data_IF_773245109293
#
_entry.id   IF_773245109293
#
_cell.length_a   1.000
_cell.length_b   1.000
_cell.length_c   1.000
_cell.angle_alpha   90.00
_cell.angle_beta   90.00
_cell.angle_gamma   90.00
#
_symmetry.space_group_name_H-M   'P 1'
#
loop_
_entity.id
_entity.type
_entity.pdbx_description
1 polymer ?
#
# COMPACT_ATOMS: atom_id res chain seq x y z
N UNK A 1 12.80 -10.18 1.30
CA UNK A 1 12.49 -9.25 0.80
C UNK A 1 11.00 -9.55 0.18
N UNK A 2 9.70 -8.74 0.71
CA UNK A 2 8.31 -9.14 0.16
C UNK A 2 7.97 -7.77 -0.41
N UNK A 3 6.72 -8.16 -1.25
CA UNK A 3 6.25 -6.76 -1.87
C UNK A 3 5.20 -6.35 -1.53
N UNK A 4 4.50 -5.40 -1.59
CA UNK A 4 3.42 -4.78 -0.55
C UNK A 4 2.30 -3.71 -1.92
N UNK A 5 1.18 -3.45 -1.40
CA UNK A 5 0.28 -3.12 -2.70
C UNK A 5 -0.35 -2.32 -1.47
N UNK A 6 0.14 -0.40 -1.30
CA UNK A 6 -0.33 0.26 -0.48
C UNK A 6 -2.21 1.14 -1.49
N UNK A 7 -2.86 0.98 -1.01
CA UNK A 7 -4.32 1.60 -1.48
C UNK A 7 -4.40 2.89 -1.02
N UNK A 8 -3.68 4.08 -1.03
CA UNK A 8 -3.55 5.87 -0.78
C UNK A 8 -4.69 6.93 -1.07
N UNK A 9 -6.10 6.30 -1.42
CA UNK A 9 -6.66 7.39 -2.36
C UNK A 9 -7.01 8.43 -1.24
N UNK A 10 -7.28 8.55 -0.09
CA UNK A 10 -7.48 9.79 0.93
C UNK A 10 -6.21 10.00 1.49
N UNK A 11 -4.74 9.79 1.79
CA UNK A 11 -4.08 10.55 2.36
C UNK A 11 -2.04 10.33 1.64
N UNK A 12 -2.68 9.81 -0.17
CA UNK A 12 -1.44 10.03 -0.51
C UNK A 12 -0.60 11.45 -0.73
N UNK A 13 -0.77 12.43 -0.41
CA UNK A 13 -0.35 13.61 -0.41
C UNK A 13 0.68 13.83 0.75
N UNK A 14 0.00 13.46 1.80
CA UNK A 14 0.50 13.58 3.16
C UNK A 14 1.73 12.34 3.49
N UNK A 15 1.24 11.36 3.29
CA UNK A 15 2.04 10.04 3.33
C UNK A 15 3.46 10.26 2.46
N UNK A 16 3.11 10.23 1.21
CA UNK A 16 4.67 10.90 0.16
C UNK A 16 5.57 12.19 0.20
N UNK A 17 4.48 12.97 0.85
CA UNK A 17 5.59 13.71 1.50
C UNK A 17 6.08 13.70 2.49
N UNK A 18 5.73 13.07 3.48
CA UNK A 18 6.28 12.89 4.76
C UNK A 18 7.16 11.77 4.86
N UNK A 19 7.37 10.23 3.59
CA UNK A 19 8.32 9.61 3.54
C UNK A 19 7.48 8.11 4.91
N UNK A 20 6.85 8.31 4.80
CA UNK A 20 6.10 6.60 5.42
C UNK A 20 4.81 6.27 5.01
N UNK A 21 4.16 5.46 5.79
CA UNK A 21 2.92 4.32 5.48
C UNK A 21 2.24 4.61 7.16
N UNK A 22 1.28 4.68 6.80
CA UNK A 22 0.30 5.70 8.43
C UNK A 22 -0.98 4.65 8.09
N UNK A 23 -1.09 3.61 9.25
CA UNK A 23 -2.74 3.14 10.05
C UNK A 23 -2.89 3.43 11.21
N UNK A 24 -4.45 3.59 11.74
CA UNK A 24 -4.86 3.19 12.82
C UNK A 24 -4.92 1.93 13.33
N UNK A 25 -4.49 1.96 14.64
CA UNK A 25 -4.96 0.41 14.72
C UNK A 25 -6.37 -0.20 14.86
N UNK A 26 -7.15 0.58 15.78
CA UNK A 26 -8.45 0.22 15.36
C UNK A 26 -9.22 1.28 14.94
N UNK A 27 -10.69 1.08 14.72
CA UNK A 27 -11.79 1.73 14.39
C UNK A 27 -12.12 2.90 15.72
N UNK A 28 -13.20 3.86 15.32
CA UNK A 28 -13.45 4.69 16.29
C UNK A 28 -14.43 3.17 17.36
N UNK A 29 -14.67 2.36 17.23
CA UNK A 29 -15.69 1.94 17.69
C UNK A 29 -14.53 0.36 18.47
N UNK A 30 -13.39 0.64 18.24
CA UNK A 30 -12.18 -0.49 18.51
C UNK A 30 -12.12 -1.77 18.00
N UNK A 31 -13.11 -1.74 16.88
CA UNK A 31 -12.44 -2.93 16.32
C UNK A 31 -11.34 -2.94 15.47
N UNK A 32 -10.72 -3.82 15.62
CA UNK A 32 -9.50 -4.41 14.36
C UNK A 32 -9.74 -4.66 12.88
N UNK A 33 -9.04 -3.97 11.93
CA UNK A 33 -9.19 -4.48 10.36
C UNK A 33 -8.02 -5.15 10.13
N UNK A 34 -8.22 -6.20 9.81
CA UNK A 34 -7.66 -7.44 9.28
C UNK A 34 -6.13 -6.33 8.29
N UNK A 35 -6.46 -5.36 7.46
CA UNK A 35 -5.47 -4.64 6.38
C UNK A 35 -4.72 -3.92 7.34
N UNK A 36 -5.20 -3.06 8.44
CA UNK A 36 -4.31 -2.68 9.24
C UNK A 36 -3.27 -3.64 10.05
N UNK A 37 -3.70 -5.10 10.61
CA UNK A 37 -2.66 -5.98 10.93
C UNK A 37 -1.71 -5.99 9.94
N UNK A 38 -1.58 -5.79 8.78
CA UNK A 38 -0.46 -6.52 7.62
C UNK A 38 0.41 -5.65 7.59
N UNK A 39 0.48 -4.44 8.46
CA UNK A 39 1.40 -3.72 8.54
C UNK A 39 2.56 -3.91 9.57
N UNK A 40 2.51 -5.24 10.42
CA UNK A 40 3.23 -5.52 11.66
C UNK A 40 4.04 -6.72 10.70
N UNK A 41 3.95 -6.97 9.66
CA UNK A 41 4.16 -8.09 8.36
C UNK A 41 5.06 -7.74 7.74
N UNK A 42 5.00 -5.98 7.30
CA UNK A 42 6.65 -5.56 7.09
C UNK A 42 7.72 -5.03 7.17
N UNK A 43 8.97 -5.69 6.57
CA UNK A 43 9.74 -5.45 6.81
C UNK A 43 10.90 -4.42 6.22
N UNK A 44 11.97 -4.07 7.34
CA UNK A 44 13.31 -3.07 6.33
C UNK A 44 13.72 -4.15 5.36
N UNK A 45 13.56 -3.56 4.08
CA UNK A 45 14.13 -3.37 2.62
C UNK A 45 12.66 -4.04 1.83
N UNK A 46 11.35 -4.35 2.42
CA UNK A 46 10.60 -4.61 1.28
C UNK A 46 9.87 -3.15 0.36
N UNK A 47 9.59 -3.98 -0.57
CA UNK A 47 9.15 -3.16 -1.97
C UNK A 47 7.88 -2.88 -1.76
N UNK A 48 7.24 -1.69 -1.72
CA UNK A 48 6.23 -0.92 -1.28
C UNK A 48 5.30 -0.30 -2.77
N UNK A 49 4.00 -0.75 -3.64
CA UNK A 49 3.97 0.20 -4.51
C UNK A 49 2.26 0.73 -4.20
N UNK A 50 2.40 2.28 -4.17
CA UNK A 50 1.80 2.95 -4.28
C UNK A 50 0.70 3.02 -5.38
N UNK A 51 -0.67 2.73 -5.04
CA UNK A 51 -1.83 2.58 -5.65
C UNK A 51 -2.80 3.83 -4.99
N UNK A 52 -2.88 4.45 -6.61
CA UNK A 52 -4.01 5.89 -6.25
C UNK A 52 -4.74 6.22 -7.37
N UNK A 53 -5.86 6.05 -7.76
CA UNK A 53 -6.74 6.42 -8.89
C UNK A 53 -6.64 5.72 -10.00
N UNK A 54 -6.36 4.10 -9.54
CA UNK A 54 -6.39 3.04 -10.93
C UNK A 54 -4.58 3.31 -11.61
N UNK A 55 -4.21 3.71 -10.90
CA UNK A 55 -2.53 3.68 -11.10
C UNK A 55 -1.26 3.20 -10.15
N UNK A 56 -0.66 2.88 -10.69
CA UNK A 56 0.44 2.92 -9.54
C UNK A 56 1.89 3.75 -9.66
N UNK A 57 1.72 4.82 -8.79
CA UNK A 57 2.30 6.23 -9.04
C UNK A 57 3.79 6.22 -8.67
N UNK A 58 3.91 5.65 -7.32
CA UNK A 58 5.42 5.24 -6.75
C UNK A 58 5.77 4.13 -6.38
N UNK A 59 6.61 3.86 -6.23
CA UNK A 59 7.18 2.37 -5.09
C UNK A 59 7.94 2.86 -4.19
N UNK A 60 8.33 2.58 -3.11
CA UNK A 60 8.58 2.57 -1.54
C UNK A 60 9.64 1.36 -1.42
N UNK A 61 10.85 1.88 -0.52
CA UNK A 61 11.84 0.66 0.12
C UNK A 61 11.42 1.11 1.58
N UNK A 62 10.78 0.18 2.86
CA UNK A 62 10.55 0.04 3.65
C UNK A 62 12.19 0.91 4.17
N UNK A 63 11.94 1.03 5.53
CA UNK A 63 12.93 1.31 6.31
C UNK A 63 13.51 1.11 7.32
N UNK A 64 12.22 0.50 7.81
CA UNK A 64 12.04 -0.46 9.23
C UNK A 64 11.13 -1.05 9.25
N UNK A 65 10.85 -2.16 10.79
CA UNK A 65 9.50 -2.35 10.64
C UNK A 65 8.87 -1.50 11.04
N UNK A 66 7.67 -1.72 11.02
CA UNK A 66 6.41 -0.89 11.77
C UNK A 66 6.42 -0.37 13.21
N UNK A 67 6.03 0.99 13.46
CA UNK A 67 6.42 0.95 15.13
C UNK A 67 4.91 1.31 15.47
N UNK A 68 4.91 1.92 16.68
CA UNK A 68 3.68 2.72 16.98
C UNK A 68 3.89 3.80 16.80
N UNK A 69 2.95 4.57 16.42
CA UNK A 69 2.66 6.22 16.24
C UNK A 69 1.78 6.86 16.43
N UNK A 70 1.63 8.08 16.66
CA UNK A 70 0.50 8.99 16.73
C UNK A 70 -0.03 9.35 15.43
N UNK A 71 -1.45 9.59 15.04
CA UNK A 71 -1.78 10.20 13.91
C UNK A 71 -0.80 11.68 13.61
N UNK A 72 -0.17 11.58 12.41
CA UNK A 72 0.39 12.48 11.63
C UNK A 72 -0.68 13.77 10.96
N UNK A 73 -1.43 13.28 10.67
CA UNK A 73 -2.42 14.15 9.62
C UNK A 73 -3.79 14.64 10.87
N UNK A 74 -3.31 14.82 12.17
CA UNK A 74 -4.05 15.61 13.14
C UNK A 74 -4.43 16.68 12.95
N UNK A 75 -3.70 17.83 12.17
CA UNK A 75 -3.58 19.19 11.63
C UNK A 75 -4.49 19.19 10.44
N UNK A 76 -4.49 18.24 9.48
CA UNK A 76 -5.57 17.70 8.26
C UNK A 76 -7.16 17.76 8.32
N UNK A 77 -7.56 18.26 9.16
CA UNK A 77 -8.82 17.53 9.91
C UNK A 77 -9.17 16.31 9.62
N UNK A 78 -8.71 15.30 9.57
CA UNK A 78 -8.85 14.22 9.45
C UNK A 78 -9.50 13.70 10.80
N UNK A 79 -10.42 12.68 11.35
CA UNK A 79 -10.79 12.37 12.09
C UNK A 79 -10.49 11.02 12.76
N UNK A 80 -9.20 10.51 12.26
CA UNK A 80 -8.48 9.45 12.35
C UNK A 80 -8.05 9.07 13.84
N UNK A 81 -8.12 8.28 14.56
CA UNK A 81 -7.70 7.76 15.86
C UNK A 81 -6.62 7.89 16.01
N UNK A 82 -6.24 8.45 16.77
CA UNK A 82 -4.86 9.02 17.84
C UNK A 82 -3.95 7.87 17.71
N UNK A 83 -4.36 6.96 17.81
CA UNK A 83 -2.98 5.71 17.88
C UNK A 83 -3.15 5.09 16.82
N UNK A 84 -2.44 4.72 15.85
CA UNK A 84 -1.68 3.77 14.87
C UNK A 84 -0.85 2.98 14.80
N UNK A 85 -0.12 2.55 13.44
CA UNK A 85 1.41 2.22 12.86
C UNK A 85 1.96 3.17 12.07
N UNK A 86 2.97 3.22 12.09
CA UNK A 86 3.89 3.92 11.01
C UNK A 86 5.20 3.11 10.78
N UNK A 87 5.24 3.01 9.62
CA UNK A 87 6.45 2.39 8.50
C UNK A 87 6.56 3.70 8.02
N UNK A 88 8.33 4.08 8.50
CA UNK A 88 9.27 4.80 7.56
C UNK A 88 9.68 3.95 6.06
N UNK A 89 9.56 4.73 5.33
CA UNK A 89 9.64 4.62 3.52
C UNK A 89 10.29 5.20 2.72
N UNK A 90 11.24 5.15 2.36
CA UNK A 90 12.13 5.96 0.99
C UNK A 90 11.66 5.86 -0.20
N UNK A 91 10.54 7.02 -0.61
CA UNK A 91 9.70 6.89 -2.06
C UNK A 91 10.33 7.19 -3.37
N UNK A 92 9.94 6.56 -4.61
CA UNK A 92 10.58 7.16 -5.41
C UNK A 92 9.40 6.37 -6.55
N UNK A 93 9.10 7.93 -7.13
CA UNK A 93 8.04 8.15 -8.06
C UNK A 93 8.15 7.84 -9.41
N UNK A 94 7.19 7.38 -9.83
CA UNK A 94 7.35 6.87 -11.37
C UNK A 94 7.04 8.13 -11.86
N UNK A 95 8.00 8.01 -13.28
CA UNK A 95 8.04 9.06 -14.39
C UNK A 95 7.33 8.60 -15.26
N UNK A 96 6.63 7.11 -15.11
CA UNK A 96 5.70 6.96 -16.40
C UNK A 96 4.74 6.47 -15.10
N UNK A 97 3.92 6.72 -14.51
CA UNK A 97 2.66 6.10 -13.70
C UNK A 97 1.94 4.96 -14.68
N UNK A 98 2.04 3.69 -14.17
CA UNK A 98 1.34 2.49 -14.39
C UNK A 98 0.04 2.44 -14.28
N UNK A 99 -0.68 2.48 -15.36
CA UNK A 99 -2.10 2.28 -15.41
C UNK A 99 -2.66 1.01 -15.48
N UNK A 100 -3.44 0.48 -14.60
CA UNK A 100 -4.00 -1.08 -14.28
C UNK A 100 -4.61 -1.36 -14.83
N UNK A 101 -5.84 -0.79 -15.52
CA UNK A 101 -6.55 -1.13 -16.75
C UNK A 101 -5.34 -1.67 -17.78
N UNK A 102 -4.43 -1.10 -18.01
CA UNK A 102 -3.95 -1.39 -19.35
C UNK A 102 -2.44 -3.06 -19.28
N UNK A 103 -3.05 -3.35 -18.02
CA UNK A 103 -1.71 -4.19 -17.64
C UNK A 103 -2.87 -5.41 -16.49
N UNK A 104 -4.17 -5.12 -16.39
CA UNK A 104 -5.22 -5.92 -15.98
C UNK A 104 -5.09 -7.43 -16.04
N UNK A 105 -5.28 -7.98 -17.42
CA UNK A 105 -5.02 -9.34 -17.82
C UNK A 105 -4.11 -10.08 -17.16
N UNK A 106 -2.91 -9.76 -17.36
CA UNK A 106 -1.70 -10.36 -17.11
C UNK A 106 -1.52 -10.08 -15.41
N UNK A 107 -1.50 -9.20 -15.05
CA UNK A 107 -1.93 -8.80 -13.58
C UNK A 107 -3.11 -9.68 -12.91
N UNK A 108 -3.85 -9.89 -13.47
CA UNK A 108 -4.90 -10.70 -12.73
C UNK A 108 -4.43 -12.07 -12.74
N UNK A 109 -3.80 -12.80 -13.96
CA UNK A 109 -3.30 -13.64 -13.85
C UNK A 109 -2.28 -14.56 -13.11
N UNK A 110 -1.51 -13.92 -12.67
CA UNK A 110 -0.53 -13.74 -11.71
C UNK A 110 -1.19 -13.80 -10.42
N UNK A 111 -1.92 -12.62 -9.80
CA UNK A 111 -3.16 -12.56 -8.92
C UNK A 111 -3.87 -13.76 -8.20
N UNK A 112 -4.62 -14.44 -9.44
CA UNK A 112 -5.05 -15.58 -9.31
C UNK A 112 -4.58 -16.34 -8.09
N UNK A 113 -3.26 -16.92 -8.33
CA UNK A 113 -2.56 -18.15 -7.68
C UNK A 113 -2.35 -17.29 -6.30
N UNK A 114 -2.72 -15.70 -5.70
CA UNK A 114 -2.70 -15.59 -4.53
C UNK A 114 -3.62 -16.04 -3.46
N UNK A 115 -5.01 -16.26 -4.30
CA UNK A 115 -5.88 -16.54 -3.17
C UNK A 115 -6.72 -15.42 -2.31
N UNK A 116 -7.15 -15.36 -1.50
CA UNK A 116 -7.38 -14.29 -0.76
C UNK A 116 -6.78 -13.09 -0.53
N UNK A 117 -7.01 -11.77 -0.12
CA UNK A 117 -6.30 -10.52 0.67
C UNK A 117 -5.75 -10.23 -0.75
N UNK A 118 -6.17 -10.21 -2.41
CA UNK A 118 -5.33 -9.63 -3.35
C UNK A 118 -5.62 -7.88 -3.34
N UNK A 119 -4.96 -7.54 -3.43
CA UNK A 119 -5.32 -5.68 -4.08
C UNK A 119 -6.35 -5.20 -4.82
N UNK A 120 -6.43 -5.99 -6.09
CA UNK A 120 -7.88 -5.81 -6.72
C UNK A 120 -8.66 -7.21 -7.01
N UNK A 121 -10.15 -6.84 -7.60
CA UNK A 121 -11.08 -7.66 -7.60
C UNK A 121 -11.46 -8.19 -9.05
N UNK A 122 -11.91 -9.22 -9.43
CA UNK A 122 -12.03 -9.93 -11.22
C UNK A 122 -12.50 -8.79 -11.36
N UNK A 123 -12.95 -7.63 -11.19
CA UNK A 123 -13.06 -6.27 -12.41
C UNK A 123 -12.42 -5.74 -12.37
N UNK A 124 -10.86 -5.74 -11.95
CA UNK A 124 -9.27 -4.66 -11.85
C UNK A 124 -9.95 -3.17 -10.46
N UNK A 125 -10.82 -3.54 -10.25
CA UNK A 125 -10.72 -2.64 -9.34
C UNK A 125 -10.27 -3.08 -7.93
N UNK A 126 -9.70 -1.77 -7.53
CA UNK A 126 -9.13 -1.90 -5.95
C UNK A 126 -10.53 -2.64 -5.10
N UNK A 127 -9.63 -3.41 -4.25
CA UNK A 127 -10.34 -4.38 -2.83
C UNK A 127 -10.29 -3.29 -1.48
N UNK A 128 -11.40 -3.11 -0.93
CA UNK A 128 -11.25 -2.56 0.48
C UNK A 128 -10.69 -2.58 1.38
N UNK A 129 -9.20 -1.99 0.94
CA UNK A 129 -8.31 -2.39 2.55
C UNK A 129 -6.98 -0.89 2.07
N UNK A 130 -6.90 -1.21 3.25
CA UNK A 130 -5.20 0.07 2.97
C UNK A 130 -3.82 -0.82 2.28
N UNK A 131 -3.06 -1.84 2.92
CA UNK A 131 -1.90 -2.61 2.63
C UNK A 131 -2.31 -4.02 2.26
N UNK A 132 -2.07 -4.36 1.18
CA UNK A 132 -2.39 -5.71 0.99
C UNK A 132 -0.74 -6.37 0.46
N UNK A 133 -0.55 -7.51 0.61
CA UNK A 133 0.59 -8.59 0.31
C UNK A 133 0.58 -8.83 -0.98
N UNK A 134 1.73 -9.00 -1.90
CA UNK A 134 1.99 -9.41 -2.50
C UNK A 134 2.82 -10.54 -2.89
N UNK A 135 2.09 -11.72 -3.67
CA UNK A 135 2.95 -13.27 -4.21
C UNK A 135 4.06 -11.98 -4.86
N UNK A 136 5.51 -13.28 -4.25
CA UNK A 136 6.63 -12.54 -5.44
C UNK A 136 6.73 -12.53 -6.60
N UNK A 137 5.75 -13.23 -7.46
CA UNK A 137 5.57 -13.25 -9.17
C UNK A 137 4.63 -11.86 -9.46
N UNK A 138 3.74 -11.47 -8.82
CA UNK A 138 3.45 -10.03 -8.93
C UNK A 138 3.99 -8.44 -8.14
N UNK A 139 4.71 -8.60 -7.75
CA UNK A 139 5.79 -8.14 -7.46
C UNK A 139 6.96 -7.51 -8.42
N UNK A 140 7.36 -8.58 -9.04
CA UNK A 140 8.68 -8.70 -9.83
C UNK A 140 7.94 -8.10 -11.20
N UNK A 141 7.01 -8.62 -11.76
CA UNK A 141 5.96 -8.15 -12.49
C UNK A 141 5.71 -6.93 -12.66
N UNK A 142 5.32 -6.03 -11.51
CA UNK A 142 5.15 -4.53 -11.36
C UNK A 142 6.60 -3.75 -11.74
N UNK A 143 7.55 -4.24 -10.57
CA UNK A 143 8.38 -3.51 -10.90
C UNK A 143 9.16 -3.76 -11.85
N UNK A 144 8.81 -4.88 -12.88
CA UNK A 144 9.11 -4.75 -14.03
C UNK A 144 8.93 -3.88 -15.28
N UNK A 145 7.60 -3.17 -14.61
CA UNK A 145 6.81 -1.85 -15.53
C UNK A 145 7.25 -0.83 -14.97
N UNK A 146 8.09 -0.85 -13.87
CA UNK A 146 8.12 0.67 -13.65
C UNK A 146 9.40 1.42 -14.79
N UNK A 147 8.68 2.78 -14.83
CA UNK A 147 9.34 3.67 -16.15
C UNK A 147 10.01 3.00 -17.43
N UNK A 148 9.33 1.92 -17.82
CA UNK A 148 9.03 1.75 -19.30
C UNK A 148 8.54 2.04 -20.24
#
# INVERSE_FOLDING_TARGET
MAYWWVSQNKTHHEEKNGGYLWAPKNTKSGKNIYHWDTMKDVRKGDIIFSYFRQYIVAYSIAQGNAYDSNNPFRDAGETWEINGRKIDASYTNLLRPIYIPDILAELQDILIKQGAHKPLNVNGTGNQGYLFPLIDEAGKYLLSKCDK
#
